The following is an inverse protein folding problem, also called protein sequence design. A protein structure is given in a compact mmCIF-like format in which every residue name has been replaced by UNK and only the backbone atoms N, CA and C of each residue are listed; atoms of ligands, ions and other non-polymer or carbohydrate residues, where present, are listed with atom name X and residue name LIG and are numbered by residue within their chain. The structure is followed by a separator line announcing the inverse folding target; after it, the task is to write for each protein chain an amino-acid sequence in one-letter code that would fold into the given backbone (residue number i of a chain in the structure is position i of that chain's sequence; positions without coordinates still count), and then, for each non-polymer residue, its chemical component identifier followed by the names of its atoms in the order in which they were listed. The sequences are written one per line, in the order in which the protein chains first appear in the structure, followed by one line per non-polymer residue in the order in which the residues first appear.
data_IF_046494363919
#
_entry.id   IF_046494363919
#
_cell.length_a   1.000
_cell.length_b   1.000
_cell.length_c   1.000
_cell.angle_alpha   90.00
_cell.angle_beta   90.00
_cell.angle_gamma   90.00
#
_symmetry.space_group_name_H-M   'P 1'
#
loop_
_entity.id
_entity.type
_entity.pdbx_description
1 polymer ?
#
# COMPACT_ATOMS: atom_id res chain seq x y z
N UNK A 1 -17.01 -20.56 23.51
CA UNK A 1 -16.71 -21.43 22.48
C UNK A 1 -15.67 -20.27 21.51
N UNK A 2 -14.09 -20.41 21.55
CA UNK A 2 -13.37 -20.04 20.10
C UNK A 2 -13.73 -20.22 19.07
N UNK A 3 -14.19 -19.75 18.05
CA UNK A 3 -13.91 -20.14 16.32
C UNK A 3 -12.83 -20.59 16.00
N UNK A 4 -12.37 -21.25 15.44
CA UNK A 4 -11.16 -21.47 14.64
C UNK A 4 -11.46 -20.95 13.32
N UNK A 5 -10.11 -20.42 12.87
CA UNK A 5 -9.97 -19.55 11.42
C UNK A 5 -10.62 -20.49 10.22
N UNK A 6 -10.22 -22.42 10.27
CA UNK A 6 -10.74 -23.21 9.54
C UNK A 6 -12.57 -23.48 9.78
N UNK A 7 -13.22 -22.83 10.39
CA UNK A 7 -14.32 -23.12 11.07
C UNK A 7 -15.73 -21.62 10.02
N UNK A 8 -14.51 -20.58 10.07
CA UNK A 8 -14.88 -19.51 9.38
C UNK A 8 -15.09 -19.04 7.84
N UNK A 9 -13.50 -19.65 7.61
CA UNK A 9 -13.16 -19.48 6.01
C UNK A 9 -14.26 -20.11 5.22
N UNK A 10 -14.75 -21.30 5.44
CA UNK A 10 -15.56 -22.25 4.24
C UNK A 10 -17.03 -20.94 3.83
N UNK A 11 -17.40 -20.10 4.98
CA UNK A 11 -18.55 -19.07 4.59
C UNK A 11 -18.03 -17.97 3.84
N UNK A 12 -16.68 -18.09 2.95
CA UNK A 12 -16.12 -16.33 2.40
C UNK A 12 -16.13 -17.10 0.97
N UNK A 13 -16.57 -16.48 -0.20
CA UNK A 13 -15.83 -16.69 -1.45
C UNK A 13 -13.96 -16.84 -1.71
N UNK A 14 -13.76 -15.57 -1.32
CA UNK A 14 -12.57 -15.44 -1.30
C UNK A 14 -11.39 -14.77 0.56
N UNK A 15 -10.24 -14.85 0.54
CA UNK A 15 -9.56 -14.19 1.50
C UNK A 15 -9.01 -13.31 1.21
N UNK A 16 -8.91 -12.08 1.82
CA UNK A 16 -7.53 -11.32 1.90
C UNK A 16 -6.92 -11.06 2.99
N UNK A 17 -5.49 -11.87 3.46
CA UNK A 17 -4.86 -11.74 3.85
C UNK A 17 -3.56 -10.51 4.34
N UNK A 18 -3.53 -10.08 5.18
CA UNK A 18 -2.80 -9.05 5.31
C UNK A 18 -1.07 -9.56 6.16
N UNK A 19 -0.17 -8.78 5.34
CA UNK A 19 0.96 -9.24 5.21
C UNK A 19 1.96 -9.18 6.67
N UNK A 20 1.98 -7.49 6.97
CA UNK A 20 2.74 -7.39 8.51
C UNK A 20 1.59 -7.72 9.52
N UNK A 21 2.52 -8.47 10.89
CA UNK A 21 1.71 -9.00 11.47
C UNK A 21 0.46 -10.03 11.32
N UNK A 22 0.34 -10.60 10.59
CA UNK A 22 -0.29 -11.76 10.24
C UNK A 22 0.32 -13.06 9.48
N UNK A 23 1.11 -12.27 8.51
CA UNK A 23 1.86 -13.34 7.45
C UNK A 23 3.11 -13.68 8.12
N UNK A 24 3.88 -12.39 7.63
CA UNK A 24 5.14 -12.21 8.42
C UNK A 24 4.89 -10.61 9.64
N UNK A 25 6.36 -10.53 10.66
CA UNK A 25 6.69 -9.84 11.41
C UNK A 25 8.23 -9.12 11.44
N UNK A 26 8.66 -8.82 12.19
CA UNK A 26 9.67 -8.27 12.69
C UNK A 26 10.83 -9.49 12.76
N UNK A 27 10.38 -10.50 13.59
CA UNK A 27 10.96 -11.89 13.91
C UNK A 27 11.03 -12.67 12.71
N UNK A 28 9.90 -12.91 11.63
CA UNK A 28 10.30 -13.26 10.73
C UNK A 28 8.48 -14.03 10.14
N UNK A 29 8.74 -15.06 9.72
CA UNK A 29 7.17 -15.55 9.41
C UNK A 29 6.50 -16.08 10.54
N UNK A 30 5.43 -15.42 11.03
CA UNK A 30 4.08 -15.84 12.14
C UNK A 30 3.96 -17.24 11.85
N UNK A 31 4.41 -18.00 13.16
CA UNK A 31 4.02 -19.49 13.15
C UNK A 31 2.66 -20.02 12.52
N UNK A 32 2.77 -21.36 11.67
CA UNK A 32 1.42 -21.31 11.12
C UNK A 32 0.92 -20.47 9.28
N UNK A 33 1.62 -19.69 9.25
CA UNK A 33 1.18 -19.09 8.10
C UNK A 33 1.37 -19.49 6.82
N UNK A 34 2.50 -20.29 6.88
CA UNK A 34 2.44 -20.94 5.33
C UNK A 34 1.39 -21.92 5.23
N UNK A 35 1.70 -22.67 6.40
CA UNK A 35 0.49 -24.04 6.60
C UNK A 35 -1.32 -23.57 6.29
N UNK A 36 -1.16 -21.78 6.73
CA UNK A 36 -2.42 -21.03 6.40
C UNK A 36 -2.57 -21.00 4.49
N UNK A 37 -1.70 -20.42 3.95
CA UNK A 37 -1.69 -20.59 2.80
C UNK A 37 -1.96 -21.58 1.73
N UNK A 38 -1.04 -22.73 2.34
CA UNK A 38 -0.67 -23.82 1.84
C UNK A 38 -2.37 -24.90 1.69
N UNK A 39 -2.56 -24.47 2.76
CA UNK A 39 -4.49 -25.00 3.62
C UNK A 39 -5.34 -24.15 2.53
N UNK A 40 -5.06 -23.15 1.87
CA UNK A 40 -6.42 -22.25 1.39
C UNK A 40 -5.98 -23.17 -0.05
N UNK A 41 -4.81 -23.05 -0.36
CA UNK A 41 -4.52 -23.31 -1.69
C UNK A 41 -5.20 -24.91 -1.75
N UNK A 42 -5.06 -25.63 -0.68
CA UNK A 42 -5.72 -27.18 -1.25
C UNK A 42 -6.89 -27.20 -1.25
N UNK A 43 -7.26 -26.46 -0.70
CA UNK A 43 -9.13 -26.38 -0.59
C UNK A 43 -9.60 -25.56 -2.04
N UNK A 44 -8.39 -24.82 -2.79
CA UNK A 44 -9.04 -24.11 -3.74
C UNK A 44 -9.67 -22.55 -3.78
N UNK A 45 -9.55 -22.68 -1.73
CA UNK A 45 -10.25 -21.01 -1.84
C UNK A 45 -9.48 -20.11 -2.39
N UNK A 46 -10.11 -19.48 -3.40
CA UNK A 46 -9.01 -18.04 -3.60
C UNK A 46 -8.37 -16.88 -2.47
N UNK A 47 -7.90 -16.61 -2.48
CA UNK A 47 -7.00 -15.48 -1.91
C UNK A 47 -6.14 -14.37 -2.23
N UNK A 48 -5.71 -13.14 -1.61
CA UNK A 48 -4.34 -12.36 -1.84
C UNK A 48 -4.56 -11.79 -0.50
N UNK A 49 -2.61 -11.75 -0.50
CA UNK A 49 -2.02 -11.10 0.04
C UNK A 49 -2.44 -9.49 -0.20
N UNK A 50 -2.61 -8.68 0.68
CA UNK A 50 -3.09 -7.72 0.92
C UNK A 50 -2.12 -6.75 1.51
N UNK A 51 -1.81 -5.46 1.36
CA UNK A 51 -0.34 -4.95 2.28
C UNK A 51 -0.48 -3.22 1.89
N UNK A 52 -0.71 -2.47 3.23
CA UNK A 52 -0.43 -1.17 2.74
C UNK A 52 0.96 -0.42 1.94
N UNK A 53 1.78 -1.47 2.37
CA UNK A 53 3.29 -1.35 2.21
C UNK A 53 3.46 -0.70 0.33
N UNK A 54 3.76 0.96 0.24
CA UNK A 54 4.04 1.13 -0.92
C UNK A 54 5.54 1.27 -1.32
N UNK A 55 6.45 0.93 -0.50
CA UNK A 55 8.08 1.11 -0.27
C UNK A 55 9.03 -0.34 -1.07
N UNK A 56 7.61 -1.48 -1.88
CA UNK A 56 7.89 -2.65 -2.14
C UNK A 56 7.13 -2.92 -3.29
N UNK A 57 7.63 -3.39 -4.88
CA UNK A 57 6.42 -3.89 -5.75
C UNK A 57 6.17 -5.36 -4.99
N UNK A 58 5.22 -5.52 -5.84
CA UNK A 58 4.52 -7.01 -5.62
C UNK A 58 5.71 -7.96 -5.62
N UNK A 59 6.58 -8.00 -7.13
CA UNK A 59 7.60 -8.84 -6.75
C UNK A 59 8.58 -9.17 -5.74
N UNK A 60 8.92 -7.73 -5.28
CA UNK A 60 9.81 -7.44 -4.11
C UNK A 60 9.10 -8.22 -2.81
N UNK A 61 8.05 -7.76 -2.66
CA UNK A 61 7.33 -8.71 -1.63
C UNK A 61 7.08 -10.18 -1.40
N UNK A 62 6.88 -10.86 -2.68
CA UNK A 62 6.76 -12.19 -3.41
C UNK A 62 8.45 -12.60 -2.32
N UNK A 63 9.55 -11.97 -3.03
CA UNK A 63 10.65 -12.38 -3.11
C UNK A 63 10.91 -12.34 -1.02
N UNK A 64 10.59 -11.58 -0.42
CA UNK A 64 10.71 -10.84 1.00
C UNK A 64 9.82 -12.25 1.82
N UNK A 65 8.68 -12.87 1.32
CA UNK A 65 7.73 -13.61 1.92
C UNK A 65 8.29 -15.10 1.24
N UNK A 66 8.71 -15.44 0.52
CA UNK A 66 9.60 -16.02 -0.29
C UNK A 66 10.75 -16.63 0.81
N UNK A 67 11.54 -15.67 1.03
CA UNK A 67 12.91 -15.83 1.88
C UNK A 67 12.24 -16.13 3.63
N UNK A 68 11.05 -16.17 3.63
CA UNK A 68 10.73 -16.28 5.67
C UNK A 68 9.63 -17.46 5.18
N UNK A 69 10.34 -18.34 4.55
CA UNK A 69 9.38 -19.80 4.08
C UNK A 69 7.77 -19.27 3.52
N UNK A 70 7.46 -18.87 3.22
CA UNK A 70 5.87 -17.93 2.36
C UNK A 70 6.06 -18.05 1.35
N UNK A 71 5.89 -19.44 0.43
CA UNK A 71 5.94 -19.28 -0.97
C UNK A 71 4.33 -18.41 -1.11
N UNK A 72 4.72 -17.67 -2.24
CA UNK A 72 3.47 -16.68 -3.21
C UNK A 72 3.43 -15.80 -4.18
N UNK A 73 2.98 -15.56 -5.87
CA UNK A 73 3.27 -15.27 -6.47
C UNK A 73 3.63 -14.15 -6.21
N UNK A 74 3.88 -12.60 -7.63
CA UNK A 74 3.09 -11.27 -7.67
C UNK A 74 2.04 -11.36 -8.00
N UNK A 75 1.12 -12.49 -8.75
CA UNK A 75 -0.16 -11.98 -8.60
C UNK A 75 -0.80 -12.66 -7.04
N UNK A 76 -0.36 -12.95 -6.81
CA UNK A 76 -1.27 -13.02 -5.33
C UNK A 76 -1.27 -11.41 -4.21
N UNK A 77 -0.43 -11.12 -5.13
CA UNK A 77 0.15 -9.96 -4.17
C UNK A 77 -0.83 -8.24 -4.48
N UNK A 78 -1.69 -7.94 -3.69
CA UNK A 78 -2.03 -6.62 -4.03
C UNK A 78 -1.43 -5.13 -2.81
N UNK A 79 -0.59 -4.86 -3.44
CA UNK A 79 0.37 -3.24 -2.88
C UNK A 79 -0.46 -2.32 -2.45
N UNK A 80 -0.70 -1.44 -1.73
CA UNK A 80 -1.40 -0.25 -1.89
C UNK A 80 -0.32 1.03 -2.58
N UNK A 81 0.58 1.02 -2.99
CA UNK A 81 1.43 1.45 -4.48
C UNK A 81 0.78 1.39 -5.74
N UNK A 82 0.57 -0.11 -5.87
CA UNK A 82 -0.87 -0.11 -7.11
C UNK A 82 -1.91 0.55 -7.18
N UNK A 83 -2.33 1.06 -6.51
CA UNK A 83 -3.21 2.05 -6.42
C UNK A 83 -3.16 3.32 -6.91
N UNK A 84 -1.49 3.92 -6.95
CA UNK A 84 -1.08 5.28 -7.14
C UNK A 84 -1.52 5.23 -8.69
N UNK A 85 -1.62 4.84 -9.72
CA UNK A 85 -1.66 5.22 -10.83
C UNK A 85 -3.42 5.36 -10.75
N UNK A 86 -4.40 4.40 -10.50
CA UNK A 86 -5.39 4.82 -10.83
C UNK A 86 -6.19 6.30 -9.58
N UNK A 87 -5.59 6.40 -8.51
CA UNK A 87 -5.87 7.33 -8.08
C UNK A 87 -5.30 8.59 -8.76
N UNK A 88 -4.35 9.01 -9.28
CA UNK A 88 -3.45 9.98 -10.24
C UNK A 88 -4.40 9.94 -11.31
N UNK A 89 -5.03 8.66 -12.02
CA UNK A 89 -6.29 9.27 -12.98
C UNK A 89 -7.07 9.74 -13.00
N UNK A 90 -7.79 9.70 -11.47
CA UNK A 90 -8.80 9.94 -11.13
C UNK A 90 -8.53 11.60 -10.54
N UNK A 91 -7.74 12.25 -10.30
CA UNK A 91 -7.44 13.29 -10.07
C UNK A 91 -6.63 14.20 -11.25
N UNK A 92 -7.00 13.71 -12.30
CA UNK A 92 -6.96 14.33 -13.90
C UNK A 92 -5.42 14.72 -14.22
N UNK A 93 -4.35 14.09 -13.39
CA UNK A 93 -2.70 14.14 -13.23
C UNK A 93 -2.20 13.48 -14.39
N UNK A 94 -2.18 14.35 -15.77
CA UNK A 94 -1.53 13.41 -16.54
C UNK A 94 -0.33 12.97 -16.77
N UNK A 95 -0.52 11.88 -18.12
CA UNK A 95 0.88 11.00 -18.38
C UNK A 95 1.94 12.12 -18.57
N UNK A 96 3.22 11.65 -18.02
CA UNK A 96 4.41 12.14 -18.00
C UNK A 96 4.59 13.16 -17.18
N UNK A 97 3.45 13.88 -15.89
CA UNK A 97 3.45 14.81 -15.41
C UNK A 97 4.21 14.42 -14.34
N UNK A 98 5.00 15.45 -13.76
CA UNK A 98 6.13 15.64 -12.40
C UNK A 98 5.61 15.19 -11.26
N UNK A 99 6.41 13.99 -10.92
CA UNK A 99 5.70 13.27 -9.61
C UNK A 99 6.94 13.30 -8.49
N UNK A 100 6.87 14.09 -7.42
CA UNK A 100 8.13 13.87 -6.36
C UNK A 100 7.52 12.88 -5.55
N UNK A 101 8.72 11.74 -5.75
CA UNK A 101 8.35 11.12 -4.88
C UNK A 101 9.41 10.41 -3.27
N UNK A 102 8.10 10.30 -2.23
CA UNK A 102 9.07 10.33 -1.37
C UNK A 102 8.74 9.11 -0.77
N UNK A 103 9.96 8.26 -0.68
CA UNK A 103 10.63 6.54 -0.69
C UNK A 103 11.92 5.96 -1.26
N UNK A 104 12.04 4.48 -1.36
CA UNK A 104 12.73 3.80 -1.77
C UNK A 104 12.69 3.41 -3.37
N UNK A 105 13.25 3.05 -4.17
CA UNK A 105 13.02 2.95 -5.40
C UNK A 105 11.70 2.37 -6.19
N UNK A 106 11.12 1.29 -5.28
CA UNK A 106 9.96 0.66 -5.71
C UNK A 106 8.92 1.61 -5.91
N UNK A 107 9.25 1.94 -4.75
CA UNK A 107 7.83 3.78 -5.10
C UNK A 107 8.06 4.21 -6.19
N UNK A 108 9.37 5.07 -6.73
CA UNK A 108 9.16 5.15 -8.06
C UNK A 108 9.02 4.68 -8.73
N UNK A 109 9.04 3.51 -8.71
CA UNK A 109 9.24 2.50 -10.14
C UNK A 109 7.21 2.64 -10.14
N UNK A 110 6.78 2.27 -9.32
CA UNK A 110 5.30 2.52 -9.38
C UNK A 110 4.60 4.10 -9.45
N UNK A 111 5.13 4.78 -9.86
CA UNK A 111 5.32 6.10 -10.86
C UNK A 111 5.32 5.67 -11.89
N UNK A 112 6.17 5.37 -12.54
CA UNK A 112 6.82 4.86 -13.78
C UNK A 112 5.84 4.17 -14.22
N UNK A 113 5.53 3.18 -13.87
CA UNK A 113 4.03 2.18 -13.92
C UNK A 113 2.72 2.55 -14.17
N UNK A 114 2.88 3.73 -13.61
CA UNK A 114 1.84 4.67 -13.90
C UNK A 114 1.84 5.58 -15.00
N UNK A 115 2.96 5.82 -15.88
CA UNK A 115 3.25 6.52 -16.69
C UNK A 115 3.33 8.03 -16.61
N UNK A 116 3.94 8.00 -15.33
CA UNK A 116 4.45 9.98 -14.83
C UNK A 116 5.64 9.72 -14.67
N UNK A 117 6.22 10.95 -14.15
CA UNK A 117 7.85 11.02 -13.89
C UNK A 117 7.81 11.11 -12.33
N UNK A 118 8.90 10.54 -12.75
CA UNK A 118 9.25 10.62 -10.85
C UNK A 118 10.24 11.30 -10.73
N UNK A 119 10.14 12.20 -9.66
CA UNK A 119 11.25 13.26 -9.27
C UNK A 119 11.36 12.91 -7.96
N UNK A 120 13.17 13.08 -7.78
CA UNK A 120 13.80 12.86 -6.56
C UNK A 120 13.39 14.85 -6.34
N UNK A 121 12.89 14.93 -4.89
CA UNK A 121 12.69 16.04 -3.93
C UNK A 121 13.98 17.14 -4.38
N UNK A 122 15.43 16.63 -4.77
CA UNK A 122 16.14 17.62 -4.36
C UNK A 122 16.26 18.23 -6.28
N UNK A 123 16.03 17.54 -6.96
CA UNK A 123 15.91 17.69 -8.40
C UNK A 123 14.77 18.16 -8.80
N UNK A 124 13.09 18.85 -7.61
CA UNK A 124 12.06 19.76 -7.96
C UNK A 124 12.65 21.03 -8.41
N UNK A 125 11.60 21.24 -9.41
CA UNK A 125 11.13 22.82 -10.03
C UNK A 125 10.17 23.34 -9.80
N UNK A 126 8.73 22.08 -9.85
CA UNK A 126 7.68 22.07 -10.28
C UNK A 126 7.25 21.22 -10.17
N UNK A 127 6.57 20.21 -9.56
CA UNK A 127 5.52 19.12 -9.79
C UNK A 127 4.29 19.05 -9.61
N UNK A 128 3.25 18.02 -9.96
CA UNK A 128 1.79 17.97 -10.13
C UNK A 128 1.71 16.86 -9.39
N UNK A 129 1.89 16.55 -8.43
CA UNK A 129 1.64 15.50 -7.61
C UNK A 129 2.73 15.23 -6.70
N UNK A 130 2.51 14.60 -5.22
CA UNK A 130 3.45 14.16 -4.32
C UNK A 130 3.11 12.65 -3.97
N UNK A 131 3.98 11.73 -3.98
CA UNK A 131 3.87 10.67 -3.38
C UNK A 131 4.33 10.28 -2.24
N UNK A 132 3.67 9.85 -0.98
CA UNK A 132 4.65 9.37 0.02
C UNK A 132 4.29 8.09 0.48
N UNK A 133 5.47 7.44 -0.35
CA UNK A 133 5.22 5.85 -0.50
C UNK A 133 6.15 5.38 1.22
N UNK A 134 6.91 5.79 1.55
CA UNK A 134 7.66 5.41 2.89
C UNK A 134 8.35 6.82 3.65
N UNK A 135 8.52 6.44 5.13
CA UNK A 135 9.52 7.35 5.47
C UNK A 135 11.33 6.92 5.26
N UNK A 136 11.10 5.95 4.47
CA UNK A 136 12.71 5.45 4.13
C UNK A 136 13.36 5.93 2.95
N UNK A 137 14.32 5.92 2.45
CA UNK A 137 14.91 5.73 1.46
C UNK A 137 15.46 7.17 1.12
N UNK A 138 15.17 7.89 1.67
CA UNK A 138 15.42 9.21 1.85
C UNK A 138 15.36 10.11 2.72
N UNK A 139 16.26 11.03 3.21
CA UNK A 139 16.80 11.98 4.34
C UNK A 139 15.07 12.81 4.70
N UNK A 140 14.57 12.16 5.52
CA UNK A 140 12.89 13.21 5.38
C UNK A 140 13.03 14.34 6.18
N UNK A 141 13.93 14.57 6.62
CA UNK A 141 14.35 16.11 7.06
C UNK A 141 14.04 17.03 6.29
N UNK A 142 15.72 16.77 5.24
CA UNK A 142 15.78 17.55 4.14
C UNK A 142 14.75 17.55 3.27
N UNK A 143 13.79 16.30 2.85
CA UNK A 143 12.84 16.28 2.15
C UNK A 143 11.90 17.40 2.85
N UNK A 144 11.24 17.49 3.78
CA UNK A 144 9.93 18.23 4.46
C UNK A 144 10.71 19.35 4.29
N UNK A 145 11.82 20.38 4.75
CA UNK A 145 12.02 21.44 4.67
C UNK A 145 12.42 21.62 3.22
N UNK A 146 12.84 21.00 2.51
CA UNK A 146 12.57 21.38 0.31
C UNK A 146 11.33 21.55 0.04
N UNK A 147 10.15 20.63 0.68
CA UNK A 147 8.79 20.23 -0.02
C UNK A 147 7.84 21.72 0.70
N UNK A 148 7.70 22.33 2.18
CA UNK A 148 7.47 23.12 2.85
C UNK A 148 6.85 23.66 1.99
N UNK A 149 8.09 25.11 1.22
CA UNK A 149 7.80 26.24 0.92
C UNK A 149 7.12 26.13 -0.66
N UNK A 150 7.76 25.51 -1.53
CA UNK A 150 6.71 25.21 -3.10
C UNK A 150 5.34 24.34 -2.92
N UNK A 151 5.08 23.50 -1.50
CA UNK A 151 3.74 22.99 -1.03
C UNK A 151 2.67 23.90 -0.75
N UNK A 152 3.18 25.35 0.18
CA UNK A 152 2.70 26.54 0.80
C UNK A 152 2.55 27.37 -0.49
N UNK A 153 3.52 27.59 -1.26
CA UNK A 153 3.04 28.81 -2.38
C UNK A 153 1.59 27.63 -3.68
N UNK A 154 2.08 26.66 -3.91
CA UNK A 154 0.92 26.01 -4.55
C UNK A 154 -0.43 26.29 -4.34
N UNK A 155 -0.82 26.20 -2.67
CA UNK A 155 -2.04 26.00 -2.06
C UNK A 155 -2.22 27.28 -2.07
N UNK A 156 -1.43 28.91 -2.20
CA UNK A 156 -1.36 29.86 -2.35
C UNK A 156 -2.11 30.58 -3.44
N UNK A 157 -1.64 29.69 -4.58
CA UNK A 157 -1.96 30.23 -5.64
C UNK A 157 -2.90 29.43 -6.51
N UNK A 158 -3.44 28.61 -6.06
CA UNK A 158 -5.27 27.77 -5.80
C UNK A 158 -4.86 26.38 -6.97
N UNK A 159 -3.29 26.35 -6.77
CA UNK A 159 -3.11 25.17 -7.71
C UNK A 159 -2.08 24.28 -7.09
N UNK A 160 -2.96 23.35 -5.77
CA UNK A 160 -2.25 22.13 -4.88
C UNK A 160 -1.74 21.62 -5.93
N UNK A 161 -0.60 20.64 -6.01
CA UNK A 161 -0.84 19.44 -6.45
C UNK A 161 -1.36 18.00 -5.66
N UNK A 162 -1.53 16.98 -6.23
CA UNK A 162 -2.00 16.32 -6.00
C UNK A 162 -1.35 15.24 -4.90
N UNK A 163 -1.91 15.09 -3.86
CA UNK A 163 -1.44 14.57 -2.57
C UNK A 163 -1.99 13.07 -2.35
N UNK A 164 -0.95 12.15 -2.77
CA UNK A 164 -1.16 10.06 -2.47
C UNK A 164 -0.23 9.84 -1.64
N UNK A 165 -1.02 9.55 -0.70
CA UNK A 165 -0.31 8.76 0.76
C UNK A 165 -0.88 7.54 0.47
N UNK A 166 -0.15 6.18 0.20
CA UNK A 166 -0.91 5.21 0.22
C UNK A 166 -0.75 4.42 1.68
N UNK A 167 -0.19 4.84 2.55
CA UNK A 167 -0.42 4.52 4.34
C UNK A 167 -0.43 5.41 4.77
N UNK A 168 -1.68 5.76 5.12
CA UNK A 168 -1.44 7.01 6.48
C UNK A 168 -1.65 6.55 8.04
N UNK A 169 -1.03 5.44 8.62
CA UNK A 169 -0.99 4.60 9.46
C UNK A 169 -0.27 5.69 10.59
N UNK A 170 -0.75 6.45 11.08
CA UNK A 170 0.13 6.90 12.38
C UNK A 170 1.31 6.11 13.44
N UNK A 171 0.66 4.74 13.19
CA UNK A 171 1.41 3.97 13.94
C UNK A 171 2.16 2.52 12.82
N UNK A 172 3.85 2.85 12.95
CA UNK A 172 4.76 1.71 12.94
C UNK A 172 4.87 1.40 14.65
N UNK A 173 4.70 0.14 14.82
CA UNK A 173 6.03 -0.44 15.89
C UNK A 173 7.41 0.20 15.55
N UNK A 174 8.06 0.45 16.49
CA UNK A 174 9.56 0.85 16.11
C UNK A 174 9.95 -0.77 16.22
N UNK A 175 11.45 -0.90 15.27
CA UNK A 175 11.92 -2.50 15.10
C UNK A 175 12.01 -3.09 17.00
N UNK A 176 11.44 -4.11 16.62
CA UNK A 176 11.33 -5.18 18.51
C UNK A 176 10.37 -4.78 19.23
N UNK A 177 9.19 -3.67 18.72
CA UNK A 177 8.32 -3.42 19.80
C UNK A 177 7.00 -4.29 19.30
N UNK A 178 6.77 -5.03 20.30
CA UNK A 178 5.37 -6.06 20.29
C UNK A 178 4.63 -5.53 19.64
N UNK A 179 3.90 -6.14 18.37
CA UNK A 179 2.59 -5.44 17.72
C UNK A 179 1.58 -5.13 18.70
N UNK A 180 0.65 -4.49 19.10
CA UNK A 180 -0.77 -3.80 19.65
C UNK A 180 -1.60 -5.03 19.76
N UNK A 181 -2.03 -5.05 20.64
CA UNK A 181 -3.33 -6.02 20.51
C UNK A 181 -4.33 -5.49 19.78
N UNK A 182 -5.45 -6.60 19.01
CA UNK A 182 -6.48 -6.11 18.14
C UNK A 182 -7.48 -5.10 18.82
N UNK A 183 -7.47 -4.70 20.41
CA UNK A 183 -8.34 -3.74 20.80
C UNK A 183 -7.65 -2.66 20.78
N UNK A 184 -6.57 -2.53 20.96
CA UNK A 184 -5.94 -1.62 21.35
C UNK A 184 -5.60 -0.42 19.11
N UNK A 185 -6.10 -1.31 18.26
CA UNK A 185 -6.81 -1.17 16.44
C UNK A 185 -7.55 0.56 16.72
N UNK A 186 -7.71 1.06 17.87
CA UNK A 186 -9.42 1.52 17.73
C UNK A 186 -9.19 3.11 17.69
N UNK A 187 -8.10 3.60 17.17
CA UNK A 187 -8.11 4.98 16.69
C UNK A 187 -7.49 5.38 15.49
N UNK A 188 -8.64 5.02 14.57
CA UNK A 188 -9.24 5.38 13.39
C UNK A 188 -9.89 7.35 13.60
N UNK A 189 -8.82 8.45 13.07
CA UNK A 189 -8.83 9.56 13.44
C UNK A 189 -9.77 9.26 11.92
N UNK A 190 -10.90 9.93 12.02
CA UNK A 190 -11.73 10.33 10.82
C UNK A 190 -11.31 11.13 10.37
N UNK A 191 -10.79 10.64 8.71
CA UNK A 191 -10.02 11.36 7.53
C UNK A 191 -11.21 12.45 6.90
N UNK A 192 -12.49 12.60 7.54
CA UNK A 192 -13.80 13.60 7.33
C UNK A 192 -13.36 14.56 8.33
N UNK A 193 -12.26 14.68 9.20
CA UNK A 193 -11.77 16.16 9.81
C UNK A 193 -11.05 16.34 9.70
N UNK A 194 -10.09 16.62 7.77
CA UNK A 194 -9.15 17.15 7.51
C UNK A 194 -9.55 18.57 6.48
N UNK A 195 -8.83 19.29 5.96
CA UNK A 195 -8.82 20.63 5.22
C UNK A 195 -9.93 19.97 3.95
N UNK A 196 -10.87 20.35 3.12
CA UNK A 196 -11.40 19.99 2.01
C UNK A 196 -9.84 19.37 0.53
N UNK A 197 -9.13 20.29 0.85
CA UNK A 197 -8.09 20.66 -0.24
C UNK A 197 -7.11 19.54 0.10
N UNK A 198 -7.36 18.46 1.38
CA UNK A 198 -6.67 17.15 1.57
C UNK A 198 -7.33 15.92 1.78
N UNK A 199 -8.71 16.57 1.64
CA UNK A 199 -9.35 15.24 1.68
C UNK A 199 -9.96 14.51 0.00
N UNK A 200 -8.65 14.41 -0.52
CA UNK A 200 -9.07 13.53 -1.78
C UNK A 200 -9.69 12.66 -1.80
N UNK A 201 -10.65 12.68 -2.51
CA UNK A 201 -11.98 11.98 -2.42
C UNK A 201 -11.85 10.36 -2.84
N UNK A 202 -11.66 8.97 -2.12
CA UNK A 202 -12.14 7.99 -2.33
C UNK A 202 -13.27 7.98 -3.30
N UNK A 203 -12.93 7.33 -4.28
CA UNK A 203 -14.00 7.37 -5.37
C UNK A 203 -13.63 5.37 -5.13
N UNK A 204 -14.91 4.55 -4.99
CA UNK A 204 -14.20 3.00 -5.45
C UNK A 204 -13.66 3.12 -6.59
N UNK A 205 -12.81 2.00 -6.95
CA UNK A 205 -11.81 1.87 -8.39
C UNK A 205 -12.96 1.25 -9.55
N UNK A 206 -13.45 1.58 -10.26
CA UNK A 206 -14.12 1.49 -11.11
C UNK A 206 -14.09 0.05 -11.97
N UNK A 207 -13.06 -0.43 -11.38
CA UNK A 207 -12.46 -2.13 -11.86
C UNK A 207 -12.02 -2.74 -10.82
N UNK A 208 -13.42 -3.41 -10.72
CA UNK A 208 -13.03 -4.47 -9.75
C UNK A 208 -12.14 -5.49 -10.64
N UNK A 209 -10.58 -5.44 -10.06
CA UNK A 209 -10.13 -6.88 -10.22
C UNK A 209 -10.72 -8.18 -9.77
N UNK A 210 -11.42 -8.66 -11.21
CA UNK A 210 -11.90 -9.74 -10.64
C UNK A 210 -10.64 -11.00 -10.30
N UNK A 211 -10.65 -11.87 -8.76
CA UNK A 211 -9.68 -13.03 -8.47
C UNK A 211 -9.98 -13.35 -9.90
N UNK A 212 -8.89 -14.33 -10.30
CA UNK A 212 -8.75 -15.17 -10.95
C UNK A 212 -9.62 -16.46 -11.01
N UNK A 213 -10.74 -16.60 -11.93
CA UNK A 213 -11.78 -17.61 -11.83
C UNK A 213 -11.49 -18.49 -12.73
N UNK A 214 -11.31 -20.09 -12.22
CA UNK A 214 -11.05 -20.90 -13.34
C UNK A 214 -12.42 -21.64 -13.22
N UNK A 215 -12.75 -22.18 -14.89
CA UNK A 215 -14.41 -22.40 -15.20
C UNK A 215 -14.34 -23.56 -14.54
N UNK A 216 -15.48 -24.08 -13.53
CA UNK A 216 -16.07 -25.46 -12.80
C UNK A 216 -15.44 -26.88 -14.36
N UNK A 217 -14.60 -27.29 -14.32
CA UNK A 217 -14.36 -28.69 -14.76
C UNK A 217 -15.15 -29.31 -15.52
N UNK A 218 -15.58 -29.61 -16.17
CA UNK A 218 -16.94 -30.43 -16.97
C UNK A 218 -16.40 -31.78 -16.72
#
# INVERSE_FOLDING_TARGET
MRARIRDIVPRFEAILVDAFGVLIDDSGAVPRAAEFLDWLRARKTPFLVVTNDCSRLPETVAARLQAQGITVSEEDILTSGGLIGPHLDAEGVAEGAACVVLGPEDSFEYVRRARREPIDFREMHRFDALIVGDDSGYPLLEAVDALISPLVEACLRGEPPALVLPNPDVRLPPEGARPPRARERRHRRDLRAWPPALRGRPQPPATGRALPRDPPGR
#
